data_IF_075648165679
#
_entry.id   IF_075648165679
#
_cell.length_a   1.000
_cell.length_b   1.000
_cell.length_c   1.000
_cell.angle_alpha   90.00
_cell.angle_beta   90.00
_cell.angle_gamma   90.00
#
_symmetry.space_group_name_H-M   'P 1'
#
loop_
_entity.id
_entity.type
_entity.pdbx_description
1 polymer ?
#
# COMPACT_ATOMS: atom_id res chain seq x y z
N UNK A 1 -7.85 13.81 12.15
CA UNK A 1 -8.37 15.08 11.75
C UNK A 1 -8.20 15.50 10.43
N UNK A 2 -8.67 15.68 9.29
CA UNK A 2 -8.44 16.05 8.49
C UNK A 2 -7.98 17.15 8.20
N UNK A 3 -7.06 17.90 7.83
CA UNK A 3 -6.78 19.15 7.23
C UNK A 3 -7.40 19.90 5.84
N UNK A 4 -8.55 20.66 6.28
CA UNK A 4 -9.34 21.50 4.78
C UNK A 4 -8.10 22.65 4.61
N UNK A 5 -7.93 22.41 3.18
CA UNK A 5 -7.03 23.30 2.45
C UNK A 5 -7.59 24.40 1.58
N UNK A 6 -8.07 25.53 1.83
CA UNK A 6 -9.29 25.95 0.92
C UNK A 6 -8.91 26.15 -0.36
N UNK A 7 -8.03 26.27 -1.10
CA UNK A 7 -7.42 26.90 -2.05
C UNK A 7 -5.62 26.45 -2.90
N UNK A 8 -5.06 25.91 -3.72
CA UNK A 8 -4.48 26.14 -4.28
C UNK A 8 -3.16 27.10 -4.39
N UNK A 9 -3.26 28.08 -3.43
CA UNK A 9 -3.03 29.48 -3.28
C UNK A 9 -2.30 29.04 -1.99
N UNK A 10 -2.88 28.67 -0.74
CA UNK A 10 -2.77 27.95 0.40
C UNK A 10 -2.21 26.78 0.31
N UNK A 11 -2.19 26.03 -0.36
CA UNK A 11 -1.38 24.54 -0.40
C UNK A 11 -0.20 24.63 -0.95
N UNK A 12 0.12 25.77 -1.77
CA UNK A 12 1.65 25.99 -2.10
C UNK A 12 2.47 26.77 -1.01
N UNK A 13 1.70 27.54 -0.11
CA UNK A 13 2.60 27.83 0.96
C UNK A 13 2.68 26.80 1.91
N UNK A 14 2.10 24.86 1.85
CA UNK A 14 3.10 24.22 2.66
C UNK A 14 3.50 23.56 2.35
N UNK A 15 4.59 24.06 0.89
CA UNK A 15 5.81 23.16 0.88
C UNK A 15 6.87 22.54 1.80
N UNK A 16 7.20 21.56 1.83
CA UNK A 16 8.06 21.50 3.24
C UNK A 16 7.21 20.87 4.46
N UNK A 17 6.04 21.00 4.58
CA UNK A 17 5.10 20.95 6.12
C UNK A 17 4.60 19.27 6.16
N UNK A 18 4.86 18.82 7.13
CA UNK A 18 3.69 17.67 7.34
C UNK A 18 2.28 18.13 7.32
N UNK A 19 1.35 17.20 6.32
CA UNK A 19 -0.28 17.44 6.41
C UNK A 19 -0.76 16.83 7.04
N UNK A 20 -0.30 15.49 7.62
CA UNK A 20 -0.60 15.00 8.71
C UNK A 20 -0.92 12.90 8.07
N UNK A 21 -1.36 11.97 9.20
CA UNK A 21 -1.11 10.78 8.76
C UNK A 21 -2.29 10.50 8.37
N UNK A 22 -2.81 9.44 7.75
CA UNK A 22 -3.96 8.71 7.80
C UNK A 22 -4.20 7.71 8.67
N UNK A 23 -4.90 7.33 9.10
CA UNK A 23 -5.39 5.60 10.13
C UNK A 23 -4.40 4.44 9.48
N UNK A 24 -4.72 3.91 10.22
CA UNK A 24 -3.44 2.63 9.34
C UNK A 24 -4.72 1.48 8.86
N UNK A 25 -4.28 1.21 7.83
CA UNK A 25 -4.85 0.37 6.73
C UNK A 25 -4.25 -1.11 6.86
N UNK A 26 -5.18 -2.28 7.08
CA UNK A 26 -5.13 -3.64 6.90
C UNK A 26 -4.91 -4.02 5.70
N UNK A 27 -3.57 -4.64 5.29
CA UNK A 27 -3.28 -5.02 4.14
C UNK A 27 -2.73 -6.58 4.21
N UNK A 28 -4.68 -6.93 3.57
CA UNK A 28 -4.81 -7.98 3.85
C UNK A 28 -4.40 -8.82 2.60
N UNK A 29 -4.47 -10.48 2.42
CA UNK A 29 -4.41 -11.05 0.94
C UNK A 29 -5.36 -10.83 -0.16
N UNK A 30 -6.53 -10.23 0.36
CA UNK A 30 -7.82 -10.21 -0.61
C UNK A 30 -7.32 -8.94 -1.60
N UNK A 31 -6.57 -7.79 -1.09
CA UNK A 31 -5.93 -6.45 -1.66
C UNK A 31 -5.09 -6.65 -2.25
N UNK A 32 -3.77 -7.88 -1.89
CA UNK A 32 -2.99 -8.05 -2.62
C UNK A 32 -2.94 -9.10 -3.71
N UNK A 33 -4.00 -9.42 -3.63
CA UNK A 33 -4.55 -10.56 -5.24
C UNK A 33 -5.20 -8.99 -5.84
N UNK A 34 -6.07 -8.51 -5.57
CA UNK A 34 -6.51 -7.96 -6.49
C UNK A 34 -6.10 -6.24 -6.83
N UNK A 35 -4.58 -6.33 -6.31
CA UNK A 35 -3.61 -5.80 -7.21
C UNK A 35 -3.27 -5.91 -8.45
N UNK A 36 -2.66 -7.53 -8.26
CA UNK A 36 -2.30 -8.88 -8.99
C UNK A 36 -2.88 -8.68 -10.27
N UNK A 37 -3.96 -9.12 -9.77
CA UNK A 37 -5.57 -9.24 -10.86
C UNK A 37 -5.45 -7.17 -11.66
N UNK A 38 -5.31 -6.15 -11.48
CA UNK A 38 -5.12 -5.10 -11.83
C UNK A 38 -3.84 -5.10 -12.98
N UNK A 39 -2.98 -5.10 -12.51
CA UNK A 39 -1.90 -5.09 -13.19
C UNK A 39 -1.07 -6.41 -13.49
N UNK A 40 -1.45 -7.79 -13.57
CA UNK A 40 -1.03 -8.52 -13.89
C UNK A 40 0.79 -9.35 -13.27
N UNK A 41 0.66 -8.68 -12.29
CA UNK A 41 1.79 -8.90 -11.42
C UNK A 41 1.28 -10.19 -10.71
N UNK A 42 1.39 -11.36 -11.01
CA UNK A 42 1.09 -12.97 -10.44
C UNK A 42 2.38 -13.75 -9.70
N UNK A 43 3.25 -13.08 -9.27
CA UNK A 43 4.71 -12.98 -8.90
C UNK A 43 4.19 -14.00 -7.44
N UNK A 44 4.62 -15.12 -7.25
CA UNK A 44 4.33 -16.19 -6.47
C UNK A 44 4.01 -15.54 -4.48
N UNK A 45 5.30 -14.96 -4.85
CA UNK A 45 5.77 -13.88 -3.59
C UNK A 45 4.46 -13.13 -2.90
N UNK A 46 3.93 -12.82 -3.95
CA UNK A 46 2.35 -12.06 -3.45
C UNK A 46 1.35 -12.88 -3.72
N UNK A 47 1.18 -13.68 -4.45
CA UNK A 47 -0.20 -14.31 -4.97
C UNK A 47 -0.52 -15.61 -4.41
N UNK A 48 0.70 -16.48 -3.86
CA UNK A 48 0.84 -17.90 -3.06
C UNK A 48 1.19 -17.71 -1.90
N UNK A 49 0.24 -17.64 -0.64
CA UNK A 49 0.36 -17.75 0.64
C UNK A 49 1.31 -18.94 1.23
N UNK A 50 0.71 -20.08 0.66
CA UNK A 50 1.36 -21.46 1.23
C UNK A 50 2.63 -21.63 0.63
N UNK A 51 2.91 -21.01 -0.60
CA UNK A 51 4.40 -21.06 -1.64
C UNK A 51 5.04 -20.19 -0.61
N UNK A 52 4.51 -18.55 -0.30
CA UNK A 52 5.46 -18.26 0.43
C UNK A 52 5.78 -18.02 1.32
N UNK A 53 5.23 -18.70 2.16
CA UNK A 53 5.29 -19.30 3.98
C UNK A 53 6.48 -20.01 3.69
N UNK A 54 6.80 -21.22 2.56
CA UNK A 54 7.85 -23.01 2.76
C UNK A 54 8.55 -21.76 2.06
N UNK A 55 9.06 -21.10 1.47
CA UNK A 55 10.09 -20.82 0.04
C UNK A 55 10.39 -19.49 0.14
N UNK A 56 9.46 -18.33 0.59
CA UNK A 56 9.74 -17.22 0.58
C UNK A 56 10.94 -16.68 1.47
N UNK A 57 12.01 -15.92 1.89
CA UNK A 57 13.00 -15.53 2.59
C UNK A 57 11.96 -14.56 3.46
N UNK A 58 11.13 -14.38 3.06
CA UNK A 58 10.20 -13.41 3.98
C UNK A 58 9.32 -13.79 5.11
N UNK A 59 9.16 -15.10 5.06
CA UNK A 59 8.51 -16.04 5.70
C UNK A 59 6.63 -15.92 5.31
N UNK A 60 6.86 -15.26 4.52
CA UNK A 60 5.11 -15.15 4.07
C UNK A 60 4.95 -14.59 2.72
N UNK A 61 3.74 -14.29 1.92
CA UNK A 61 3.24 -13.41 0.73
C UNK A 61 3.39 -12.03 1.40
N UNK A 62 4.31 -10.93 0.61
CA UNK A 62 4.22 -9.80 0.77
C UNK A 62 3.18 -8.97 -0.29
N UNK A 63 3.17 -7.79 0.22
CA UNK A 63 2.05 -6.80 -0.93
C UNK A 63 3.04 -6.18 -2.16
N UNK A 64 3.07 -6.20 -3.32
CA UNK A 64 3.59 -5.30 -3.79
C UNK A 64 4.25 -4.00 -3.97
N UNK A 65 5.01 -3.16 -4.70
CA UNK A 65 5.65 -2.49 -4.03
C UNK A 65 5.37 -0.82 -5.08
#
# INVERSE_FOLDING_TARGET
MARHIENLAALKALVGEHIGYSEYLEIDQARVQLFADATGDQQWIHTDPERAKAQSPFGGPIAHG
#
